data_IF_347491359892
#
_entry.id   IF_347491359892
#
_cell.length_a   1.000
_cell.length_b   1.000
_cell.length_c   1.000
_cell.angle_alpha   90.00
_cell.angle_beta   90.00
_cell.angle_gamma   90.00
#
_symmetry.space_group_name_H-M   'P 1'
#
loop_
_entity.id
_entity.type
_entity.pdbx_description
1 polymer ?
#
# COMPACT_ATOMS: atom_id res chain seq x y z
N UNK A 1 -22.48 19.94 -32.47
CA UNK A 1 -23.19 19.11 -32.55
C UNK A 1 -23.25 18.12 -31.05
N UNK A 2 -23.70 17.49 -30.03
CA UNK A 2 -23.59 16.92 -28.97
C UNK A 2 -23.20 15.70 -29.66
N UNK A 3 -22.16 15.33 -28.76
CA UNK A 3 -22.19 13.71 -29.35
C UNK A 3 -23.08 12.56 -28.41
N UNK A 4 -23.97 13.13 -27.47
CA UNK A 4 -24.52 12.39 -26.91
C UNK A 4 -26.16 12.81 -28.13
N UNK A 5 -26.29 13.06 -29.08
CA UNK A 5 -27.26 13.03 -29.93
C UNK A 5 -27.01 11.83 -31.16
N UNK A 6 -25.76 11.62 -31.15
CA UNK A 6 -25.04 10.89 -32.40
C UNK A 6 -25.17 9.03 -31.55
N UNK A 7 -24.74 9.07 -30.41
CA UNK A 7 -23.94 7.73 -29.81
C UNK A 7 -24.97 7.45 -28.87
N UNK A 8 -25.69 6.46 -28.78
CA UNK A 8 -26.41 5.57 -27.88
C UNK A 8 -26.13 5.37 -26.46
N UNK A 9 -26.26 5.15 -24.91
CA UNK A 9 -26.07 5.44 -23.94
C UNK A 9 -25.09 4.51 -23.92
N UNK A 10 -25.29 3.26 -24.14
CA UNK A 10 -24.92 2.09 -24.10
C UNK A 10 -23.37 1.90 -24.76
N UNK A 11 -22.96 3.04 -25.84
CA UNK A 11 -22.08 2.93 -26.41
C UNK A 11 -21.07 3.88 -25.98
N UNK A 12 -21.52 5.13 -25.19
CA UNK A 12 -21.26 6.29 -24.41
C UNK A 12 -20.65 5.29 -22.61
N UNK A 13 -21.55 4.25 -22.41
CA UNK A 13 -21.05 3.58 -21.24
C UNK A 13 -19.85 2.56 -21.48
N UNK A 14 -19.97 2.01 -22.49
CA UNK A 14 -19.02 1.70 -22.95
C UNK A 14 -17.58 2.74 -23.45
N UNK A 15 -17.57 3.09 -24.03
CA UNK A 15 -16.60 3.88 -23.94
C UNK A 15 -15.78 4.87 -23.02
N UNK A 16 -17.27 5.23 -21.89
CA UNK A 16 -16.22 5.82 -20.26
C UNK A 16 -15.54 4.63 -19.68
N UNK A 17 -16.15 3.84 -19.97
CA UNK A 17 -15.85 2.21 -19.26
C UNK A 17 -14.37 1.94 -19.38
N UNK A 18 -13.84 2.34 -20.60
CA UNK A 18 -12.23 1.95 -21.12
C UNK A 18 -11.25 2.96 -20.77
N UNK A 19 -11.81 4.08 -20.09
CA UNK A 19 -10.74 5.23 -19.37
C UNK A 19 -10.48 5.28 -18.42
N UNK A 20 -9.89 6.78 -17.98
CA UNK A 20 -9.93 5.96 -16.26
C UNK A 20 -10.93 6.71 -15.11
N UNK A 21 -11.07 6.27 -14.40
CA UNK A 21 -12.34 6.68 -13.36
C UNK A 21 -12.00 8.31 -12.98
N UNK A 22 -10.73 8.70 -13.42
CA UNK A 22 -10.83 10.55 -13.37
C UNK A 22 -11.37 11.03 -14.91
N UNK A 23 -11.23 10.42 -15.79
CA UNK A 23 -11.82 11.00 -16.90
C UNK A 23 -13.61 10.72 -16.77
N UNK A 24 -14.17 9.80 -15.89
CA UNK A 24 -15.20 9.44 -15.47
C UNK A 24 -15.95 10.19 -14.66
N UNK A 25 -15.09 11.17 -14.01
CA UNK A 25 -15.83 12.44 -13.34
C UNK A 25 -15.49 13.40 -14.07
N UNK A 26 -14.25 13.55 -14.86
CA UNK A 26 -14.43 14.74 -15.62
C UNK A 26 -15.47 14.60 -17.27
N UNK A 27 -15.90 13.60 -17.35
CA UNK A 27 -17.24 13.24 -18.35
C UNK A 27 -18.22 13.70 -17.49
N UNK A 28 -18.62 13.25 -16.21
CA UNK A 28 -19.85 13.39 -15.98
C UNK A 28 -20.21 14.77 -14.98
N UNK A 29 -19.29 15.42 -15.89
CA UNK A 29 -18.82 17.09 -15.65
C UNK A 29 -19.72 18.14 -16.73
N UNK A 30 -19.58 17.23 -18.01
CA UNK A 30 -19.63 17.68 -19.27
C UNK A 30 -21.01 18.25 -19.46
N UNK A 31 -22.08 17.93 -19.31
CA UNK A 31 -23.85 17.57 -19.71
C UNK A 31 -24.88 16.59 -18.72
N UNK A 32 -25.72 16.80 -18.62
CA UNK A 32 -26.49 15.88 -18.07
C UNK A 32 -26.61 14.22 -18.22
N UNK A 33 -26.61 14.31 -19.85
CA UNK A 33 -26.56 13.14 -20.13
C UNK A 33 -25.07 12.49 -19.73
N UNK A 34 -24.06 13.02 -20.13
CA UNK A 34 -22.77 12.81 -20.16
C UNK A 34 -22.65 12.20 -18.00
N UNK A 35 -23.07 12.78 -17.39
CA UNK A 35 -23.38 12.78 -15.92
C UNK A 35 -23.94 11.44 -15.31
N UNK A 36 -25.42 11.49 -16.44
CA UNK A 36 -26.03 10.04 -16.24
C UNK A 36 -25.21 8.80 -16.34
N UNK A 37 -24.64 8.33 -18.05
CA UNK A 37 -23.88 7.79 -18.56
C UNK A 37 -22.83 7.21 -17.25
N UNK A 38 -21.93 8.30 -17.44
CA UNK A 38 -20.73 8.37 -16.15
C UNK A 38 -21.10 7.41 -14.72
N UNK A 39 -22.02 7.59 -13.93
CA UNK A 39 -22.46 7.12 -12.53
C UNK A 39 -23.18 6.08 -13.06
N UNK A 40 -23.33 5.53 -14.27
CA UNK A 40 -23.67 4.05 -14.01
C UNK A 40 -22.89 3.15 -13.51
N UNK A 41 -23.33 2.26 -12.77
CA UNK A 41 -22.66 0.42 -12.23
C UNK A 41 -21.97 0.00 -13.62
N UNK A 42 -22.36 0.11 -14.47
CA UNK A 42 -21.24 -1.08 -15.96
C UNK A 42 -20.06 -0.05 -15.76
N UNK A 43 -20.11 1.48 -16.10
CA UNK A 43 -18.98 1.60 -16.02
C UNK A 43 -17.87 1.31 -15.17
N UNK A 44 -18.61 1.77 -13.69
CA UNK A 44 -17.58 1.88 -12.06
C UNK A 44 -17.50 0.50 -11.94
N UNK A 45 -18.03 -0.76 -12.65
CA UNK A 45 -17.24 -2.09 -12.43
C UNK A 45 -16.02 -2.62 -13.27
N UNK A 46 -15.98 -2.21 -14.04
CA UNK A 46 -14.80 -2.23 -15.15
C UNK A 46 -13.26 -1.19 -14.32
N UNK A 47 -13.94 -0.48 -13.74
CA UNK A 47 -12.61 0.52 -12.80
C UNK A 47 -12.36 -0.41 -11.42
N UNK A 48 -13.40 -1.25 -11.02
CA UNK A 48 -12.70 -2.23 -9.85
C UNK A 48 -12.37 -3.34 -10.26
N UNK A 49 -10.91 -3.92 -9.73
CA UNK A 49 -10.24 -5.30 -10.03
C UNK A 49 -11.47 -6.78 -9.91
N UNK A 50 -11.09 -7.29 -11.02
CA UNK A 50 -12.56 -8.42 -11.44
C UNK A 50 -12.17 -9.26 -9.60
N UNK A 51 -11.65 -9.46 -8.81
CA UNK A 51 -11.99 -10.27 -7.87
C UNK A 51 -12.11 -9.28 -6.32
N UNK A 52 -12.42 -8.04 -6.41
CA UNK A 52 -13.00 -7.40 -5.37
C UNK A 52 -13.70 -7.96 -4.39
N UNK A 53 -14.99 -8.34 -5.03
CA UNK A 53 -16.10 -8.49 -4.68
C UNK A 53 -15.44 -9.83 -3.79
N UNK A 54 -14.61 -10.62 -4.04
CA UNK A 54 -13.80 -11.82 -3.17
C UNK A 54 -12.94 -11.17 -1.81
N UNK A 55 -12.17 -10.03 -2.43
CA UNK A 55 -11.48 -9.39 -0.89
C UNK A 55 -12.48 -8.79 0.04
N UNK A 56 -13.87 -8.31 -0.43
CA UNK A 56 -14.46 -7.74 0.77
C UNK A 56 -15.33 -8.47 1.35
N UNK A 57 -15.96 -9.32 0.90
CA UNK A 57 -16.33 -10.39 1.63
C UNK A 57 -15.18 -11.25 2.29
N UNK A 58 -14.24 -11.29 2.33
CA UNK A 58 -13.16 -11.82 3.09
C UNK A 58 -12.55 -10.74 4.32
N UNK A 59 -13.11 -9.71 4.19
CA UNK A 59 -12.89 -8.55 5.06
C UNK A 59 -14.38 -8.44 5.78
N UNK A 60 -13.84 -7.65 7.23
CA UNK A 60 -14.94 -6.72 7.81
C UNK A 60 -15.74 -5.65 7.34
N UNK A 61 -15.69 -5.91 6.71
CA UNK A 61 -16.23 -4.64 5.35
C UNK A 61 -17.64 -5.33 4.37
N UNK A 62 -17.92 -6.33 4.41
CA UNK A 62 -18.91 -7.02 4.07
C UNK A 62 -19.98 -6.29 2.96
N UNK A 63 -20.53 -5.45 4.28
CA UNK A 63 -21.74 -4.61 3.68
C UNK A 63 -21.40 -3.43 2.44
N UNK A 64 -20.13 -2.79 2.05
CA UNK A 64 -19.74 -2.66 0.89
C UNK A 64 -20.72 -2.99 -0.70
N UNK A 65 -20.67 -4.05 -0.45
CA UNK A 65 -21.39 -5.05 -1.40
C UNK A 65 -22.89 -4.41 -2.05
N UNK A 66 -23.71 -3.99 -0.54
CA UNK A 66 -24.54 -3.52 -0.70
C UNK A 66 -24.90 -1.83 -1.56
N UNK A 67 -23.15 -1.12 -1.88
CA UNK A 67 -23.49 0.27 -2.69
C UNK A 67 -23.34 -0.34 -4.00
N UNK A 68 -23.58 1.18 -4.07
CA UNK A 68 -23.35 1.27 -6.27
C UNK A 68 -22.03 1.33 -6.82
N UNK A 69 -21.39 0.69 -7.48
CA UNK A 69 -19.94 0.11 -8.00
C UNK A 69 -18.99 1.77 -7.86
N UNK A 70 -19.50 2.85 -7.99
CA UNK A 70 -18.60 4.01 -7.71
C UNK A 70 -18.88 3.97 -6.15
N UNK A 71 -19.92 3.91 -5.44
CA UNK A 71 -19.67 4.12 -3.92
C UNK A 71 -18.05 3.27 -3.18
N UNK A 72 -18.59 2.18 -4.05
CA UNK A 72 -18.08 1.07 -3.58
C UNK A 72 -15.81 1.62 -4.10
N UNK A 73 -16.06 1.85 -5.42
CA UNK A 73 -14.43 2.48 -5.77
C UNK A 73 -14.48 3.81 -4.92
N UNK A 74 -15.50 4.43 -4.85
CA UNK A 74 -14.72 5.49 -3.43
C UNK A 74 -14.19 5.16 -1.94
N UNK A 75 -14.90 4.80 -2.13
CA UNK A 75 -14.75 3.90 -0.19
C UNK A 75 -13.01 3.27 -0.54
N UNK A 76 -13.13 2.19 -0.99
CA UNK A 76 -11.71 1.84 -1.16
C UNK A 76 -10.70 2.49 -1.79
N UNK A 77 -10.72 3.85 -2.06
CA UNK A 77 -9.70 4.74 -2.92
C UNK A 77 -9.32 5.17 -0.89
N UNK A 78 -10.08 6.15 0.24
CA UNK A 78 -10.02 6.50 0.75
C UNK A 78 -10.22 6.09 2.36
N UNK A 79 -10.66 4.63 2.25
CA UNK A 79 -10.63 3.68 3.49
C UNK A 79 -10.08 2.36 3.51
N UNK A 80 -8.97 2.03 3.36
CA UNK A 80 -8.48 1.19 3.52
C UNK A 80 -9.27 0.19 4.08
N UNK A 81 -9.68 -1.09 4.04
CA UNK A 81 -10.11 -2.34 4.42
C UNK A 81 -9.21 -3.35 5.11
N UNK A 82 -9.20 -3.84 6.04
CA UNK A 82 -8.94 -5.10 6.68
C UNK A 82 -9.09 -6.33 6.11
N UNK A 83 -8.31 -6.79 5.63
CA UNK A 83 -8.31 -8.15 5.76
C UNK A 83 -7.40 -9.67 6.08
N UNK A 84 -7.19 -10.55 5.63
CA UNK A 84 -6.52 -12.13 6.55
C UNK A 84 -6.67 -11.79 8.26
N UNK A 85 -8.06 -11.64 8.39
CA UNK A 85 -8.11 -11.36 10.03
C UNK A 85 -7.30 -10.06 10.30
N UNK A 86 -7.37 -9.07 9.51
CA UNK A 86 -6.52 -7.96 10.53
C UNK A 86 -5.50 -7.67 10.02
N UNK A 87 -4.56 -8.35 9.52
CA UNK A 87 -3.32 -8.59 9.37
C UNK A 87 -2.56 -8.19 8.17
N UNK A 88 -3.25 -7.58 6.97
CA UNK A 88 -3.45 -6.86 5.95
C UNK A 88 -4.34 -5.94 5.78
N UNK A 89 -4.18 -5.19 5.10
CA UNK A 89 -4.94 -3.56 4.56
C UNK A 89 -4.83 -3.56 3.41
N UNK A 90 -6.27 -3.47 2.45
CA UNK A 90 -6.22 -3.69 1.10
C UNK A 90 -7.17 -1.55 0.55
N UNK A 91 -6.80 -1.37 -0.61
CA UNK A 91 -7.22 -0.17 -0.49
C UNK A 91 -7.23 -0.17 -2.24
N UNK A 92 -7.53 0.76 -3.18
CA UNK A 92 -7.56 1.02 -4.63
C UNK A 92 -6.52 1.98 -4.41
N UNK A 93 -5.52 2.60 -5.73
CA UNK A 93 -5.21 3.70 -6.14
C UNK A 93 -6.36 4.50 -6.77
N UNK A 94 -6.14 5.70 -6.15
CA UNK A 94 -7.24 6.80 -6.82
C UNK A 94 -7.29 6.53 -8.05
N UNK A 95 -6.38 6.64 -9.08
CA UNK A 95 -6.00 7.55 -10.53
C UNK A 95 -6.53 6.58 -11.04
N UNK A 96 -5.97 4.87 -11.37
CA UNK A 96 -5.69 4.15 -11.73
C UNK A 96 -7.09 2.76 -11.50
N UNK A 97 -7.44 2.46 -10.32
CA UNK A 97 -7.77 1.52 -9.51
C UNK A 97 -7.18 0.57 -9.47
N UNK A 98 -5.78 0.38 -8.97
CA UNK A 98 -5.07 -0.40 -9.41
C UNK A 98 -5.04 -0.79 -7.55
N UNK A 99 -4.34 -2.42 -7.49
CA UNK A 99 -4.63 -2.76 -6.52
C UNK A 99 -3.19 -2.24 -4.99
N UNK A 100 -3.69 -1.95 -3.86
CA UNK A 100 -2.45 -1.30 -2.77
C UNK A 100 -2.94 -2.29 -1.77
N UNK A 101 -1.54 -3.10 -1.34
CA UNK A 101 -1.74 -3.83 -0.30
C UNK A 101 -0.54 -3.08 0.92
N UNK A 102 -1.12 -3.49 1.84
CA UNK A 102 -0.23 -3.44 3.22
C UNK A 102 -0.18 -5.14 4.17
N UNK A 103 0.96 -5.03 4.60
CA UNK A 103 0.97 -6.39 5.59
C UNK A 103 1.89 -5.07 6.90
N UNK A 104 0.96 -5.59 7.68
CA UNK A 104 0.86 -4.77 8.98
C UNK A 104 1.74 -5.89 10.12
N UNK A 105 2.62 -5.42 11.09
CA UNK A 105 3.55 -5.52 12.17
C UNK A 105 3.22 -7.12 12.41
N UNK A 106 2.08 -7.40 12.55
CA UNK A 106 1.44 -8.47 12.68
C UNK A 106 1.83 -9.71 11.87
N UNK A 107 1.93 -9.75 11.04
CA UNK A 107 2.36 -10.48 9.65
C UNK A 107 3.48 -10.50 9.08
N UNK A 108 4.30 -9.67 9.79
CA UNK A 108 5.37 -9.78 9.60
C UNK A 108 6.35 -10.49 10.66
N UNK A 109 7.73 -11.64 9.83
CA UNK A 109 8.53 -12.13 10.83
C UNK A 109 9.34 -11.30 11.47
N UNK A 110 9.01 -10.60 12.56
CA UNK A 110 9.72 -9.63 13.56
C UNK A 110 10.41 -10.12 14.35
N UNK A 111 10.15 -11.82 14.88
CA UNK A 111 9.88 -12.31 16.36
C UNK A 111 12.25 -13.06 15.63
N UNK A 112 12.91 -12.40 16.81
CA UNK A 112 14.09 -13.24 16.75
C UNK A 112 13.58 -14.78 16.92
N UNK A 113 14.14 -15.61 16.35
CA UNK A 113 14.14 -17.15 16.97
C UNK A 113 14.49 -16.90 18.51
N UNK A 114 13.27 -17.68 19.21
CA UNK A 114 13.32 -18.02 20.83
C UNK A 114 13.51 -16.46 21.86
N UNK A 115 13.05 -15.23 21.64
CA UNK A 115 13.04 -14.30 22.83
C UNK A 115 12.02 -13.62 22.74
N UNK A 116 10.49 -13.57 23.47
CA UNK A 116 9.34 -12.86 23.42
C UNK A 116 9.45 -11.53 23.66
N UNK A 117 10.71 -10.84 24.21
CA UNK A 117 10.67 -9.67 25.17
C UNK A 117 11.28 -8.35 24.16
N UNK A 118 11.32 -8.41 22.79
CA UNK A 118 11.78 -7.31 22.23
C UNK A 118 11.19 -6.38 21.70
N UNK A 119 9.30 -6.40 21.47
CA UNK A 119 8.58 -6.01 21.03
C UNK A 119 7.26 -5.38 21.41
N UNK A 120 6.97 -4.37 22.26
CA UNK A 120 5.38 -4.18 22.43
C UNK A 120 4.14 -3.81 21.16
N UNK A 121 3.48 -4.60 21.20
CA UNK A 121 2.30 -4.45 20.79
C UNK A 121 1.73 -3.09 21.25
N UNK A 122 1.26 -1.74 20.54
CA UNK A 122 0.63 -0.96 20.77
C UNK A 122 -0.43 -0.42 20.08
N UNK A 123 -1.78 0.09 20.52
CA UNK A 123 -2.56 0.56 19.27
C UNK A 123 -2.39 1.83 19.23
N UNK A 124 -2.16 2.40 17.97
CA UNK A 124 -2.25 4.18 17.93
C UNK A 124 -3.60 4.25 16.94
N UNK A 125 -4.37 5.36 17.25
CA UNK A 125 -5.33 6.02 16.35
C UNK A 125 -5.50 6.13 15.15
N UNK A 126 -3.94 6.69 14.89
CA UNK A 126 -3.87 7.41 13.65
C UNK A 126 -3.56 5.54 12.29
N UNK A 127 -2.81 4.56 13.00
CA UNK A 127 -2.83 3.19 12.73
C UNK A 127 -3.48 2.59 11.81
N UNK A 128 -3.65 2.04 10.52
CA UNK A 128 -4.75 0.87 9.84
C UNK A 128 -4.99 -0.05 10.53
N UNK A 129 -4.18 -0.13 11.53
CA UNK A 129 -4.01 -1.71 11.88
C UNK A 129 -4.75 -1.78 13.68
N UNK A 130 -4.91 -2.56 13.72
CA UNK A 130 -5.57 -2.08 15.57
C UNK A 130 -4.53 -2.16 16.80
N UNK A 131 -3.38 -3.17 16.04
CA UNK A 131 -2.00 -3.44 17.24
C UNK A 131 -0.60 -2.97 15.76
N UNK A 132 0.23 -1.93 16.63
CA UNK A 132 1.52 -1.75 15.87
C UNK A 132 2.70 -2.30 16.83
N UNK A 133 3.89 -2.19 15.85
CA UNK A 133 5.06 -3.18 16.94
C UNK A 133 6.12 -1.79 17.08
N UNK A 134 6.31 -1.30 18.49
CA UNK A 134 6.46 -0.80 18.85
C UNK A 134 8.28 -1.30 19.76
N UNK A 135 9.37 -1.33 18.95
CA UNK A 135 10.96 -2.30 19.23
C UNK A 135 11.50 -1.39 20.51
N UNK A 136 11.14 -2.17 21.77
CA UNK A 136 11.63 -1.77 23.04
C UNK A 136 12.99 -1.67 22.72
N UNK A 137 14.04 -2.79 23.32
CA UNK A 137 15.69 -2.72 23.78
C UNK A 137 16.15 -3.88 22.83
N UNK A 138 17.06 -3.37 21.50
CA UNK A 138 17.72 -4.60 20.70
C UNK A 138 19.60 -4.22 20.17
N UNK A 139 19.63 -4.97 19.77
CA UNK A 139 21.17 -4.88 19.43
C UNK A 139 21.47 -4.98 17.45
N UNK A 140 20.28 -5.43 17.48
CA UNK A 140 20.15 -6.09 15.64
C UNK A 140 18.59 -5.90 15.40
N UNK A 141 18.24 -5.74 14.21
CA UNK A 141 16.98 -5.46 13.63
C UNK A 141 16.51 -6.54 12.56
N UNK A 142 16.07 -7.26 12.50
CA UNK A 142 15.95 -8.57 11.39
C UNK A 142 14.10 -8.43 11.39
N UNK A 143 13.30 -7.97 10.30
CA UNK A 143 11.97 -7.73 10.07
C UNK A 143 12.23 -8.84 8.39
N UNK A 144 11.01 -9.34 8.22
CA UNK A 144 10.81 -9.91 7.06
C UNK A 144 9.36 -10.28 6.97
N UNK A 145 8.93 -10.33 5.68
CA UNK A 145 7.95 -10.13 4.87
C UNK A 145 7.71 -11.02 3.51
N UNK A 146 6.60 -11.17 2.94
CA UNK A 146 5.95 -11.58 1.76
C UNK A 146 4.73 -11.57 1.54
N UNK A 147 4.94 -10.92 0.31
CA UNK A 147 3.66 -10.72 -0.57
C UNK A 147 3.71 -11.66 -1.55
N UNK A 148 2.56 -12.50 -2.12
CA UNK A 148 2.22 -13.26 -3.40
C UNK A 148 2.05 -11.94 -4.55
N UNK A 149 2.66 -12.50 -5.86
CA UNK A 149 2.40 -11.41 -6.81
C UNK A 149 1.24 -11.22 -7.53
N UNK A 150 0.68 -12.73 -7.57
CA UNK A 150 -0.40 -12.93 -7.97
C UNK A 150 -1.84 -12.24 -7.34
N UNK A 151 -2.02 -11.93 -5.78
CA UNK A 151 -3.30 -11.10 -5.76
C UNK A 151 -2.87 -9.53 -5.99
N UNK A 152 -1.58 -9.00 -6.57
CA UNK A 152 -1.55 -7.86 -7.54
C UNK A 152 -1.77 -7.57 -8.82
N UNK A 153 -2.19 -6.20 -9.23
CA UNK A 153 -2.74 -5.59 -10.60
C UNK A 153 -1.44 -5.83 -11.57
N UNK A 154 -2.08 -6.61 -12.81
CA UNK A 154 -0.56 -7.20 -13.96
C UNK A 154 -0.64 -5.58 -14.58
N UNK A 155 0.40 -5.50 -15.15
CA UNK A 155 0.79 -4.36 -16.13
C UNK A 155 1.22 -3.04 -14.89
N UNK A 156 1.50 -3.61 -14.14
CA UNK A 156 1.68 -2.20 -13.24
C UNK A 156 3.16 -2.38 -12.64
N UNK A 157 3.93 -1.40 -12.47
CA UNK A 157 4.86 -1.07 -11.54
C UNK A 157 4.72 -0.38 -10.31
N UNK A 158 4.95 -1.36 -9.45
CA UNK A 158 4.99 -1.38 -8.37
C UNK A 158 6.09 -0.92 -7.32
N UNK A 159 5.79 -0.32 -6.16
CA UNK A 159 7.30 0.24 -5.18
C UNK A 159 6.34 -0.09 -3.94
N UNK A 160 7.80 -0.92 -3.23
CA UNK A 160 7.69 -0.94 -1.86
C UNK A 160 8.09 -0.16 -0.55
N UNK A 161 7.01 0.00 0.66
CA UNK A 161 7.39 1.09 1.32
C UNK A 161 7.77 0.70 2.50
N UNK A 162 8.56 0.96 3.40
CA UNK A 162 8.61 0.52 4.83
C UNK A 162 7.52 1.90 5.44
N UNK A 163 6.47 1.44 6.07
CA UNK A 163 5.83 2.33 6.82
C UNK A 163 6.11 2.77 8.79
N UNK A 164 6.34 3.67 9.18
CA UNK A 164 7.37 3.65 10.26
C UNK A 164 7.01 4.99 11.44
N UNK A 165 7.09 4.93 12.61
CA UNK A 165 7.90 6.11 13.09
C UNK A 165 8.58 6.13 14.50
N UNK A 166 8.81 7.17 14.11
CA UNK A 166 10.04 7.26 15.12
C UNK A 166 9.60 8.30 16.76
N UNK A 167 9.70 7.30 18.21
CA UNK A 167 9.24 8.19 19.46
C UNK A 167 10.46 9.04 19.28
N UNK A 168 10.00 10.33 19.41
CA UNK A 168 11.29 11.60 19.37
C UNK A 168 12.01 10.80 20.38
N UNK A 169 11.28 10.81 21.85
CA UNK A 169 11.90 11.08 23.24
C UNK A 169 12.42 9.87 23.83
N UNK A 170 12.27 8.52 23.51
CA UNK A 170 12.55 7.10 23.49
C UNK A 170 13.54 6.86 22.09
N UNK A 171 13.49 7.19 21.52
CA UNK A 171 14.50 6.84 20.31
C UNK A 171 16.21 7.20 20.69
N UNK A 172 16.72 5.47 20.17
CA UNK A 172 18.24 5.67 20.37
C UNK A 172 18.53 4.63 19.64
N UNK A 173 20.09 5.15 18.74
CA UNK A 173 20.41 3.88 18.16
C UNK A 173 19.79 4.36 16.81
N UNK A 174 19.40 4.72 16.07
CA UNK A 174 18.85 5.00 14.55
C UNK A 174 19.62 6.49 13.97
N UNK A 175 19.66 7.79 15.05
CA UNK A 175 20.63 9.24 14.46
C UNK A 175 21.64 8.68 13.89
N UNK A 176 21.99 9.19 12.45
CA UNK A 176 23.13 8.71 11.48
C UNK A 176 23.54 7.38 11.23
N UNK A 177 22.57 6.73 11.79
CA UNK A 177 22.58 5.40 11.15
C UNK A 177 22.06 4.56 10.12
N UNK A 178 22.94 3.60 9.42
CA UNK A 178 21.58 3.25 8.02
C UNK A 178 21.47 2.03 8.58
N UNK A 179 20.11 1.92 8.31
CA UNK A 179 19.63 0.00 8.04
C UNK A 179 19.53 -0.43 6.46
N UNK A 180 19.65 -1.35 6.48
CA UNK A 180 19.21 -2.08 5.64
C UNK A 180 17.98 -2.42 5.07
N UNK A 181 17.75 -2.06 3.69
CA UNK A 181 16.13 -2.41 3.37
C UNK A 181 16.30 -3.23 1.97
N UNK A 182 15.33 -4.30 1.98
CA UNK A 182 16.14 -5.37 0.83
C UNK A 182 14.38 -6.07 0.66
N UNK A 183 14.21 -5.58 -1.06
CA UNK A 183 13.86 -6.61 -1.98
C UNK A 183 13.98 -7.08 -2.68
N UNK A 184 13.38 -8.43 -2.54
CA UNK A 184 13.54 -9.70 -3.72
C UNK A 184 12.96 -10.11 -4.43
N UNK A 185 12.56 -10.41 -5.54
CA UNK A 185 11.03 -10.80 -6.96
C UNK A 185 11.70 -12.16 -6.58
N UNK A 186 11.03 -13.42 -6.60
CA UNK A 186 11.45 -14.30 -7.18
C UNK A 186 11.84 -14.74 -8.69
N UNK A 187 10.65 -14.13 -9.58
CA UNK A 187 10.80 -14.68 -10.87
C UNK A 187 11.50 -13.70 -11.80
N UNK A 188 11.93 -12.15 -11.29
CA UNK A 188 12.46 -11.46 -11.81
C UNK A 188 14.26 -11.79 -11.50
N UNK A 189 14.79 -12.55 -10.65
CA UNK A 189 15.53 -12.45 -9.80
C UNK A 189 16.27 -11.10 -9.27
N UNK A 190 15.61 -10.17 -9.48
CA UNK A 190 15.58 -8.61 -8.72
C UNK A 190 16.20 -8.52 -6.81
N UNK A 191 17.14 -8.18 -6.87
CA UNK A 191 17.49 -8.01 -5.21
C UNK A 191 18.27 -6.77 -5.13
N UNK A 192 17.02 -5.65 -4.86
CA UNK A 192 17.58 -4.28 -4.39
C UNK A 192 17.99 -4.24 -2.63
N UNK A 193 19.35 -3.44 -2.69
CA UNK A 193 19.27 -3.39 -1.30
C UNK A 193 19.54 -1.55 -1.17
N UNK A 194 18.98 -1.17 -0.70
CA UNK A 194 19.15 0.18 0.07
C UNK A 194 19.76 0.15 1.39
N UNK A 195 20.73 1.12 1.47
CA UNK A 195 20.88 1.93 2.79
C UNK A 195 20.54 3.44 3.12
N UNK A 196 19.90 2.84 4.71
CA UNK A 196 18.94 4.31 4.81
C UNK A 196 19.10 4.80 5.99
N UNK A 197 19.45 5.64 6.19
CA UNK A 197 19.39 6.39 7.52
C UNK A 197 17.59 7.03 7.95
N UNK A 198 16.96 6.44 8.72
CA UNK A 198 15.65 6.57 9.70
C UNK A 198 15.80 7.63 10.51
N UNK A 199 16.80 8.24 11.40
CA UNK A 199 17.16 9.23 11.92
C UNK A 199 18.01 10.32 11.07
N UNK A 200 18.00 11.18 10.18
CA UNK A 200 19.11 11.80 9.28
C UNK A 200 19.29 13.13 10.16
N UNK A 201 20.05 13.76 9.65
CA UNK A 201 20.24 15.35 10.41
C UNK A 201 19.34 16.15 9.29
N UNK A 202 19.63 17.58 10.16
CA UNK A 202 18.77 18.22 9.14
C UNK A 202 19.44 18.52 7.56
N UNK A 203 20.76 18.39 7.36
CA UNK A 203 21.29 19.01 6.06
C UNK A 203 21.49 17.75 5.41
N UNK A 204 21.43 16.28 6.01
CA UNK A 204 21.25 15.06 5.28
C UNK A 204 19.98 14.65 4.07
N UNK A 205 20.55 13.88 3.24
CA UNK A 205 19.21 13.69 1.94
C UNK A 205 18.19 12.98 2.45
N UNK A 206 16.83 13.54 2.76
CA UNK A 206 15.93 12.42 3.45
C UNK A 206 15.21 11.46 1.96
N UNK A 207 15.62 10.37 2.24
CA UNK A 207 14.20 9.64 1.87
C UNK A 207 13.44 9.31 2.42
N UNK A 208 13.11 9.58 3.66
CA UNK A 208 11.99 9.65 4.52
C UNK A 208 11.01 10.36 3.92
N UNK A 209 9.86 10.37 3.46
CA UNK A 209 8.49 11.17 3.39
C UNK A 209 7.65 11.25 4.58
N UNK A 210 7.25 12.28 5.26
CA UNK A 210 5.85 12.41 6.23
C UNK A 210 4.53 12.58 5.02
N UNK A 211 4.07 11.50 5.85
CA UNK A 211 2.40 11.12 5.08
C UNK A 211 1.50 11.92 6.20
N UNK A 212 0.05 12.16 5.06
CA UNK A 212 -0.38 12.78 5.33
C UNK A 212 -1.35 12.53 6.52
N UNK A 213 -1.21 11.00 7.46
CA UNK A 213 -1.71 10.33 8.26
C UNK A 213 -0.66 10.33 8.90
N UNK A 214 0.32 11.13 9.52
CA UNK A 214 1.42 11.32 10.45
C UNK A 214 2.38 10.39 10.50
N UNK A 215 2.15 9.37 9.71
CA UNK A 215 3.27 7.94 9.26
C UNK A 215 4.16 8.89 9.17
N UNK A 216 5.80 8.11 8.57
CA UNK A 216 7.22 8.27 7.90
C UNK A 216 7.28 7.06 7.14
N UNK A 217 7.23 7.27 5.78
CA UNK A 217 7.70 6.19 5.04
C UNK A 217 8.87 6.36 4.11
N UNK A 218 9.30 5.24 3.79
CA UNK A 218 10.33 4.89 2.58
C UNK A 218 10.54 4.01 2.00
N UNK A 219 11.22 4.52 0.25
CA UNK A 219 10.87 3.25 -1.03
C UNK A 219 12.24 2.59 -0.30
N UNK A 220 11.66 1.22 -0.64
CA UNK A 220 12.72 -0.55 -0.40
C UNK A 220 12.95 -0.58 -1.45
N UNK A 221 12.63 -0.35 -2.97
CA UNK A 221 12.69 -1.05 -4.34
C UNK A 221 11.43 -0.70 -4.79
N UNK A 222 11.32 -0.99 -6.03
CA UNK A 222 10.25 -1.17 -7.39
C UNK A 222 10.65 -1.94 -7.67
N UNK A 223 9.50 -2.81 -8.28
CA UNK A 223 9.88 -3.54 -9.67
C UNK A 223 8.21 -3.66 -10.54
N UNK A 224 8.71 -3.97 -11.87
CA UNK A 224 7.20 -4.59 -12.94
C UNK A 224 6.53 -5.30 -12.49
N UNK A 225 5.05 -5.85 -12.32
CA UNK A 225 4.38 -6.76 -11.91
C UNK A 225 3.95 -7.42 -13.68
N UNK A 226 4.15 -7.98 -14.77
CA UNK A 226 3.42 -8.52 -15.76
C UNK A 226 2.26 -9.26 -15.57
N UNK A 227 1.22 -9.11 -16.25
CA UNK A 227 0.46 -10.52 -16.52
C UNK A 227 1.30 -11.76 -16.53
N UNK A 228 0.79 -12.62 -15.94
CA UNK A 228 0.90 -13.98 -15.80
C UNK A 228 2.18 -14.57 -14.53
N UNK A 229 2.58 -13.45 -14.42
CA UNK A 229 3.95 -12.88 -13.34
C UNK A 229 3.32 -13.36 -11.88
N UNK A 230 2.92 -15.17 -11.82
CA UNK A 230 2.78 -15.70 -10.00
C UNK A 230 4.20 -16.11 -9.64
N UNK A 231 4.31 -15.05 -8.69
CA UNK A 231 5.32 -15.64 -7.57
C UNK A 231 4.95 -14.72 -6.21
N UNK A 232 6.32 -14.30 -5.68
CA UNK A 232 5.98 -14.04 -4.28
C UNK A 232 7.31 -12.60 -4.43
N UNK A 233 6.94 -11.19 -3.64
CA UNK A 233 8.16 -9.86 -3.27
C UNK A 233 8.35 -10.05 -1.48
N UNK A 234 9.39 -10.91 -1.51
CA UNK A 234 9.82 -10.84 -0.36
C UNK A 234 10.76 -9.42 0.29
N UNK A 235 10.16 -8.90 1.14
CA UNK A 235 11.09 -7.99 1.81
C UNK A 235 11.64 -7.70 3.51
N UNK A 236 13.12 -7.24 3.35
CA UNK A 236 13.31 -7.28 4.87
C UNK A 236 13.76 -5.80 5.34
N UNK A 237 13.68 -5.52 6.32
CA UNK A 237 14.22 -4.36 7.27
C UNK A 237 15.70 -5.12 8.28
N UNK A 238 16.54 -4.77 7.78
CA UNK A 238 17.67 -5.47 8.30
C UNK A 238 18.86 -4.92 8.71
N UNK A 239 19.29 -4.72 10.25
CA UNK A 239 20.37 -4.18 10.57
C UNK A 239 21.77 -5.21 11.60
N UNK A 240 23.02 -5.56 11.23
CA UNK A 240 23.33 -6.62 11.60
C UNK A 240 23.64 -6.10 13.00
N UNK A 241 24.16 -7.09 13.64
CA UNK A 241 24.64 -7.09 15.42
C UNK A 241 25.98 -5.74 15.55
N UNK A 242 24.92 -4.78 16.31
CA UNK A 242 25.72 -3.62 16.33
C UNK A 242 26.58 -3.42 18.10
N UNK A 243 27.53 -2.61 18.09
CA UNK A 243 27.95 -2.40 19.16
C UNK A 243 27.06 -0.97 20.12
N UNK A 244 25.62 -0.55 19.85
CA UNK A 244 24.59 0.15 20.24
C UNK A 244 23.07 -0.54 20.12
N UNK A 245 22.19 -0.39 21.28
CA UNK A 245 20.87 -0.49 21.59
C UNK A 245 20.46 0.62 20.51
N UNK A 246 18.76 0.24 20.13
CA UNK A 246 17.88 0.42 19.41
C UNK A 246 16.70 0.37 20.27
N UNK A 247 16.06 1.19 20.06
CA UNK A 247 14.75 1.18 20.52
C UNK A 247 14.03 2.91 19.59
N UNK A 248 12.31 2.87 20.35
CA UNK A 248 11.55 3.85 19.68
C UNK A 248 10.92 3.92 18.53
N UNK A 249 11.57 2.56 17.60
CA UNK A 249 11.12 2.48 16.16
C UNK A 249 9.59 2.05 16.44
N UNK A 250 8.44 2.64 15.90
CA UNK A 250 7.60 2.10 15.49
C UNK A 250 6.96 1.69 14.00
N UNK A 251 6.17 0.65 14.20
CA UNK A 251 6.27 -0.04 12.71
C UNK A 251 4.41 -0.21 12.11
N UNK A 252 4.06 0.27 11.67
CA UNK A 252 3.05 0.01 10.68
C UNK A 252 2.80 -1.17 9.95
N UNK A 253 3.59 -1.17 8.91
CA UNK A 253 4.05 -2.49 8.24
C UNK A 253 4.69 -1.84 6.62
N UNK A 254 4.75 -2.79 5.73
CA UNK A 254 5.18 -2.40 4.32
C UNK A 254 3.85 -2.53 3.43
N UNK A 255 4.31 -1.67 2.70
CA UNK A 255 2.85 -1.19 1.69
C UNK A 255 3.75 -1.02 0.25
N UNK A 256 2.91 -2.41 -0.38
CA UNK A 256 2.80 -2.24 -1.84
C UNK A 256 1.78 -1.73 -2.59
N UNK A 257 1.94 -0.36 -3.37
CA UNK A 257 1.60 0.79 -4.24
C UNK A 257 2.14 0.55 -5.49
N UNK A 258 1.13 0.78 -6.20
CA UNK A 258 1.10 1.26 -7.76
C UNK A 258 2.32 2.71 -7.76
N UNK A 259 3.27 2.83 -8.52
CA UNK A 259 4.38 4.14 -9.01
C UNK A 259 3.83 4.28 -10.51
N UNK A 260 3.68 5.55 -10.38
CA UNK A 260 3.49 6.38 -11.37
C UNK A 260 4.47 6.28 -12.22
N UNK A 261 4.74 6.06 -14.02
CA UNK A 261 6.41 5.36 -14.30
C UNK A 261 6.71 7.18 -15.19
N UNK A 262 5.89 7.96 -14.67
CA UNK A 262 6.46 9.41 -15.04
C UNK A 262 5.88 10.69 -13.95
N UNK A 263 7.05 11.25 -13.31
CA UNK A 263 7.51 12.44 -12.95
C UNK A 263 8.31 13.01 -14.16
#
# INVERSE_FOLDING_TARGET
MEITSILPEECLCLIISLTSPEDACRSAMISHAFRSVANRDEVWEKFLPSDYRSIISGSSSSSLLSLGKKDVYFHLCFHPILIQNGTKSFQLEKKSGKKCYMTGARALSIIPEGTPAHWIWTSLQESRFPETAELKQVWWLNMRGEIETKILSSDTNYAVYFVFKLRKEHTTGFTQRTVGLHVHVDKIGLREVRMVSLDPLRDEPRYIRERGDGWMEIEMGAFFKNCGDDGSVEFSVWEAHTNYVKQGLIIEGIELRPKDSGS
#
